data_IF_492177826737
#
_entry.id   IF_492177826737
#
_cell.length_a   1.000
_cell.length_b   1.000
_cell.length_c   1.000
_cell.angle_alpha   90.00
_cell.angle_beta   90.00
_cell.angle_gamma   90.00
#
_symmetry.space_group_name_H-M   'P 1'
#
loop_
_entity.id
_entity.type
_entity.pdbx_description
1 polymer ?
#
# COMPACT_ATOMS: atom_id res chain seq x y z
N UNK A 1 19.90 -15.06 -9.03
CA UNK A 1 19.11 -14.88 -8.00
C UNK A 1 17.83 -14.43 -8.51
N UNK A 2 16.63 -14.62 -8.39
CA UNK A 2 15.39 -13.36 -8.52
C UNK A 2 15.19 -13.25 -6.99
N UNK A 3 15.67 -11.74 -6.83
CA UNK A 3 15.11 -10.93 -5.53
C UNK A 3 14.31 -11.10 -5.56
N UNK A 4 13.18 -11.60 -3.91
CA UNK A 4 11.85 -11.90 -3.43
C UNK A 4 11.38 -10.09 -4.15
N UNK A 5 10.30 -10.18 -4.67
CA UNK A 5 9.48 -8.56 -5.43
C UNK A 5 9.58 -7.79 -3.91
N UNK A 6 10.26 -7.64 -3.34
CA UNK A 6 10.38 -6.57 -2.52
C UNK A 6 9.80 -5.22 -2.18
N UNK A 7 10.15 -5.26 -4.01
CA UNK A 7 8.74 -3.65 -4.42
C UNK A 7 7.66 -3.50 -3.93
N UNK A 8 6.98 -4.87 -4.49
CA UNK A 8 5.49 -4.73 -4.15
C UNK A 8 4.83 -4.87 -2.59
N UNK A 9 5.95 -5.76 -1.58
CA UNK A 9 5.65 -5.73 -0.12
C UNK A 9 6.06 -4.24 0.27
N UNK A 10 6.85 -3.32 -0.19
CA UNK A 10 7.46 -2.25 0.27
C UNK A 10 6.06 -1.80 -0.09
N UNK A 11 5.64 -1.23 -0.90
CA UNK A 11 4.70 -0.52 -1.78
C UNK A 11 3.33 -0.67 -0.55
N UNK A 12 2.87 -1.86 -1.05
CA UNK A 12 1.86 -2.50 -0.24
C UNK A 12 2.31 -2.21 1.76
N UNK A 13 3.40 -2.48 1.87
CA UNK A 13 3.19 -1.99 3.62
C UNK A 13 3.20 -0.28 3.57
N UNK A 14 4.08 0.40 2.56
CA UNK A 14 3.94 2.05 2.28
C UNK A 14 1.96 2.39 2.74
N UNK A 15 1.60 1.43 1.62
CA UNK A 15 0.47 2.34 1.35
C UNK A 15 -0.53 1.47 2.38
N UNK A 16 0.21 0.65 3.26
CA UNK A 16 -1.29 0.51 4.65
C UNK A 16 -2.17 -0.69 4.27
N UNK A 17 -2.10 -1.06 3.05
CA UNK A 17 -2.92 -2.52 1.98
C UNK A 17 -2.54 -3.14 3.01
N UNK A 18 -1.63 -3.71 3.50
CA UNK A 18 -0.78 -4.98 4.44
C UNK A 18 -0.35 -4.36 5.95
N UNK A 19 0.01 -5.44 6.53
CA UNK A 19 0.70 -5.02 7.85
C UNK A 19 1.88 -5.41 8.04
N UNK A 20 2.50 -4.93 9.02
CA UNK A 20 3.97 -5.03 9.57
C UNK A 20 4.22 -7.08 9.40
N UNK A 21 3.44 -7.49 10.17
CA UNK A 21 2.90 -8.62 10.41
C UNK A 21 2.76 -9.66 9.55
N UNK A 22 2.55 -9.48 7.85
CA UNK A 22 2.16 -9.76 7.23
C UNK A 22 3.56 -9.48 6.10
N UNK A 23 4.45 -8.63 6.26
CA UNK A 23 5.82 -8.63 5.76
C UNK A 23 6.81 -9.50 7.00
N UNK A 24 6.64 -9.61 7.99
CA UNK A 24 7.37 -10.87 8.69
C UNK A 24 6.95 -12.47 8.57
N UNK A 25 5.63 -12.37 8.27
CA UNK A 25 5.61 -14.27 8.04
C UNK A 25 5.81 -14.16 6.20
N UNK A 26 6.01 -13.06 5.24
CA UNK A 26 6.88 -13.05 3.99
C UNK A 26 8.23 -13.96 4.19
N UNK A 27 8.60 -12.55 5.43
CA UNK A 27 10.12 -13.28 5.66
C UNK A 27 10.59 -14.79 5.90
N UNK A 28 9.37 -14.65 6.63
CA UNK A 28 9.65 -16.45 7.47
C UNK A 28 9.42 -17.08 6.45
N UNK A 29 8.48 -16.68 5.25
CA UNK A 29 8.57 -18.05 4.47
C UNK A 29 10.01 -17.84 3.14
N UNK A 30 10.33 -17.11 3.32
CA UNK A 30 11.46 -17.27 2.13
C UNK A 30 12.62 -17.64 2.68
N UNK A 31 12.97 -17.20 3.93
CA UNK A 31 14.38 -17.85 4.99
C UNK A 31 14.09 -19.15 4.50
N UNK A 32 13.11 -19.97 4.96
CA UNK A 32 13.26 -21.39 4.89
C UNK A 32 12.89 -22.01 3.61
N UNK A 33 13.37 -21.32 2.49
CA UNK A 33 13.62 -21.58 0.68
C UNK A 33 14.62 -21.56 0.40
N UNK A 34 15.57 -20.47 1.01
CA UNK A 34 17.01 -20.12 0.52
C UNK A 34 17.95 -20.57 1.44
N UNK A 35 19.06 -21.47 0.94
CA UNK A 35 19.83 -22.30 1.28
C UNK A 35 20.83 -21.74 2.31
N UNK A 36 21.18 -19.68 1.57
CA UNK A 36 21.79 -19.01 1.73
C UNK A 36 20.90 -17.32 2.01
N UNK A 37 20.02 -17.15 3.50
CA UNK A 37 19.33 -16.33 2.95
C UNK A 37 20.09 -14.92 2.93
N UNK A 38 19.54 -13.55 2.73
CA UNK A 38 20.08 -12.96 2.51
C UNK A 38 20.23 -11.98 4.21
N UNK A 39 21.31 -11.31 4.77
CA UNK A 39 20.60 -10.76 6.05
C UNK A 39 19.77 -9.86 6.70
N UNK A 40 19.39 -8.81 5.32
CA UNK A 40 18.16 -8.09 5.53
C UNK A 40 16.95 -9.05 5.53
N UNK A 41 16.92 -9.46 4.79
CA UNK A 41 15.36 -11.04 5.19
C UNK A 41 15.38 -11.52 6.49
N UNK A 42 16.96 -12.02 6.88
CA UNK A 42 16.49 -12.49 8.30
C UNK A 42 16.37 -11.37 9.67
N UNK A 43 16.94 -10.14 9.22
CA UNK A 43 16.64 -8.95 10.23
C UNK A 43 15.09 -8.72 9.83
N UNK A 44 14.41 -8.59 9.09
CA UNK A 44 12.73 -8.50 8.72
C UNK A 44 12.37 -9.67 9.94
N UNK A 45 12.22 -11.03 9.53
CA UNK A 45 12.33 -12.16 10.10
C UNK A 45 12.40 -11.62 11.39
N UNK A 46 12.98 -10.98 12.12
CA UNK A 46 13.35 -11.04 13.40
C UNK A 46 12.72 -9.85 14.18
N UNK A 47 11.88 -9.44 13.54
CA UNK A 47 11.60 -7.45 13.93
C UNK A 47 10.20 -7.87 13.90
N UNK A 48 9.39 -8.65 14.43
CA UNK A 48 8.44 -8.94 14.64
C UNK A 48 7.13 -7.92 15.41
N UNK A 49 7.99 -6.99 16.00
CA UNK A 49 6.96 -5.54 16.59
C UNK A 49 7.61 -4.51 15.74
N UNK A 50 8.46 -4.41 14.67
CA UNK A 50 8.77 -3.34 14.44
C UNK A 50 8.15 -2.51 13.83
N UNK A 51 7.90 -1.36 13.73
CA UNK A 51 7.33 0.00 13.00
C UNK A 51 7.33 -0.37 11.75
N UNK A 52 6.18 0.33 10.88
CA UNK A 52 5.76 0.12 9.42
C UNK A 52 7.45 0.95 8.56
N UNK A 53 7.79 2.07 9.50
CA UNK A 53 8.67 2.55 9.04
C UNK A 53 10.55 1.55 9.01
N UNK A 54 10.55 0.92 10.22
CA UNK A 54 11.72 0.66 10.22
C UNK A 54 11.63 -0.67 9.59
N UNK A 55 10.54 -1.41 9.22
CA UNK A 55 10.40 -2.70 8.32
C UNK A 55 10.83 -1.84 7.27
N UNK A 56 10.21 -0.69 6.55
CA UNK A 56 10.51 0.32 5.37
C UNK A 56 12.14 0.22 5.03
N UNK A 57 12.63 0.12 5.77
CA UNK A 57 14.50 0.66 6.07
C UNK A 57 15.20 -1.03 6.02
N UNK A 58 14.43 -1.83 6.17
CA UNK A 58 15.00 -2.71 6.18
C UNK A 58 15.41 -3.90 5.12
N UNK A 59 14.14 -3.38 4.23
CA UNK A 59 13.59 -3.67 2.67
C UNK A 59 14.72 -3.53 1.97
N UNK A 60 15.45 -3.65 0.84
CA UNK A 60 16.37 -3.53 -0.13
C UNK A 60 16.20 -1.89 -0.52
N UNK A 61 17.16 -0.87 -0.97
CA UNK A 61 16.43 0.95 -0.97
C UNK A 61 16.01 0.56 -2.45
N UNK A 62 16.51 -0.21 -3.70
CA UNK A 62 15.85 -0.59 -5.15
C UNK A 62 14.23 -0.65 -5.28
N UNK A 63 14.23 -1.49 -3.78
CA UNK A 63 12.55 -1.59 -3.54
C UNK A 63 12.03 -0.72 -2.98
N UNK A 64 12.58 0.55 -2.72
CA UNK A 64 11.53 1.95 -1.96
C UNK A 64 11.79 3.43 -2.19
N UNK A 65 12.84 2.86 -3.53
CA UNK A 65 13.39 4.24 -4.35
C UNK A 65 12.42 4.54 -5.35
N UNK A 66 11.31 3.65 -5.45
CA UNK A 66 10.98 3.64 -7.01
C UNK A 66 9.46 4.62 -6.52
N UNK A 67 9.04 5.70 -7.42
CA UNK A 67 8.09 6.38 -6.80
C UNK A 67 6.45 5.57 -7.20
N UNK A 68 6.27 5.45 -6.09
CA UNK A 68 4.58 4.30 -6.16
C UNK A 68 3.54 5.17 -7.29
N UNK A 69 3.15 4.50 -8.61
CA UNK A 69 2.50 5.16 -9.66
C UNK A 69 1.08 5.27 -8.79
N UNK A 70 0.47 7.01 -9.24
CA UNK A 70 -0.91 7.19 -9.35
C UNK A 70 -2.01 6.46 -9.15
N UNK A 71 -2.11 5.70 -10.29
CA UNK A 71 -2.93 4.39 -10.30
C UNK A 71 -2.88 3.05 -9.29
N UNK A 72 -1.61 3.10 -8.65
CA UNK A 72 -1.18 1.90 -7.76
C UNK A 72 -1.64 2.79 -6.28
N UNK A 73 -1.36 3.66 -6.13
CA UNK A 73 -1.73 4.68 -4.91
C UNK A 73 -3.29 4.68 -5.11
N UNK A 74 -3.98 4.91 -5.73
CA UNK A 74 -5.58 5.25 -6.17
C UNK A 74 -6.12 3.67 -5.56
N UNK A 75 -5.39 2.57 -6.38
CA UNK A 75 -6.34 1.18 -5.99
C UNK A 75 -5.99 0.53 -4.77
N UNK A 76 -4.80 1.08 -3.62
CA UNK A 76 -4.53 0.97 -2.43
C UNK A 76 -5.79 1.21 -1.82
N UNK A 77 -6.13 3.09 -2.09
CA UNK A 77 -7.22 3.44 -1.49
C UNK A 77 -8.57 3.12 -1.10
N UNK A 78 -8.39 2.56 -2.52
CA UNK A 78 -9.55 1.80 -3.07
C UNK A 78 -10.14 0.31 -2.38
N UNK A 79 -8.85 -0.15 -2.24
CA UNK A 79 -8.92 -0.95 -1.37
C UNK A 79 -9.09 -1.26 -0.11
N UNK A 80 -8.57 0.12 1.01
CA UNK A 80 -8.66 0.56 1.95
C UNK A 80 -10.16 0.78 2.13
N UNK A 81 -10.77 1.89 1.43
CA UNK A 81 -11.87 1.71 1.93
C UNK A 81 -12.95 1.24 1.62
N UNK A 82 -13.22 0.21 0.65
CA UNK A 82 -14.07 -0.35 -0.08
C UNK A 82 -14.14 -2.13 0.61
N UNK A 83 -12.97 -2.74 0.46
CA UNK A 83 -12.41 -3.89 0.66
C UNK A 83 -11.87 -4.13 2.27
N UNK A 84 -10.96 -3.16 2.64
CA UNK A 84 -11.01 -3.54 3.98
C UNK A 84 -12.01 -2.16 5.28
N UNK A 85 -12.73 -1.62 4.49
CA UNK A 85 -13.76 -1.00 4.89
C UNK A 85 -12.78 0.22 5.99
N UNK A 86 -11.59 0.63 5.83
CA UNK A 86 -10.94 1.53 6.74
C UNK A 86 -11.97 2.82 6.30
N UNK A 87 -12.15 3.85 7.78
CA UNK A 87 -13.01 5.13 7.98
C UNK A 87 -12.12 5.81 6.63
N UNK A 88 -12.94 7.19 6.10
CA UNK A 88 -12.42 7.92 4.66
C UNK A 88 -11.43 8.94 5.16
N UNK A 89 -11.69 9.14 6.62
CA UNK A 89 -10.83 10.56 7.20
C UNK A 89 -9.15 9.68 6.85
N UNK A 90 -9.14 8.80 7.16
CA UNK A 90 -7.69 8.52 6.84
C UNK A 90 -6.90 8.35 5.24
N UNK A 91 -7.97 7.30 4.86
CA UNK A 91 -8.17 7.86 3.55
C UNK A 91 -7.87 9.26 2.78
N UNK A 92 -8.31 9.80 3.12
CA UNK A 92 -8.77 11.46 2.65
C UNK A 92 -7.73 12.27 2.86
N UNK A 93 -6.86 11.78 4.24
CA UNK A 93 -5.68 12.32 4.66
C UNK A 93 -4.34 12.46 3.62
N UNK A 94 -4.31 10.75 3.46
CA UNK A 94 -3.36 9.90 2.38
C UNK A 94 -3.79 10.62 0.89
N UNK A 95 -4.44 11.12 0.61
CA UNK A 95 -4.76 11.40 -0.47
C UNK A 95 -4.62 13.08 -0.57
N UNK A 96 -4.87 13.69 0.27
CA UNK A 96 -4.54 15.02 0.05
C UNK A 96 -2.99 15.20 0.17
N UNK A 97 -2.42 14.60 1.24
CA UNK A 97 -1.06 14.33 1.01
C UNK A 97 -0.50 14.46 -0.08
N UNK A 98 -0.86 13.40 -0.67
CA UNK A 98 -0.40 13.01 -2.04
C UNK A 98 -0.28 13.93 -3.19
N UNK A 99 -2.02 14.58 -2.81
CA UNK A 99 -2.18 14.96 -4.57
C UNK A 99 -2.29 16.23 -4.32
N UNK A 100 -2.59 17.47 -2.87
CA UNK A 100 -3.01 18.03 -2.98
C UNK A 100 -2.07 19.19 -1.95
N UNK A 101 -0.59 18.62 -0.81
CA UNK A 101 0.49 19.39 -0.67
C UNK A 101 1.74 19.71 -1.32
N UNK A 102 1.43 19.21 -2.85
CA UNK A 102 2.69 19.58 -3.45
C UNK A 102 2.11 21.16 -3.39
N UNK A 103 3.64 21.88 -4.16
CA UNK A 103 3.78 23.18 -4.70
C UNK A 103 3.07 23.62 -5.58
N UNK A 104 2.22 24.53 -5.84
CA UNK A 104 1.31 25.00 -6.27
C UNK A 104 1.65 24.67 -7.83
N UNK A 105 0.98 23.34 -8.42
CA UNK A 105 0.70 22.95 -9.66
C UNK A 105 -0.62 22.89 -9.99
N UNK A 106 -0.48 22.83 -11.22
CA UNK A 106 -2.09 22.73 -12.39
C UNK A 106 -3.00 21.94 -11.28
N UNK A 107 -4.49 22.07 -10.96
CA UNK A 107 -5.68 21.75 -10.94
C UNK A 107 -6.09 20.33 -11.66
N UNK A 108 -5.17 19.36 -11.62
CA UNK A 108 -5.68 18.11 -12.28
C UNK A 108 -7.08 17.33 -11.90
N UNK A 109 -7.50 16.38 -12.76
CA UNK A 109 -8.46 16.15 -12.24
C UNK A 109 -8.94 15.29 -10.44
N UNK A 110 -7.70 14.65 -10.47
CA UNK A 110 -7.87 13.71 -9.09
C UNK A 110 -7.69 14.75 -8.24
N UNK A 111 -6.89 15.90 -8.27
CA UNK A 111 -6.57 17.23 -7.19
C UNK A 111 -8.00 17.86 -7.03
N UNK A 112 -8.64 18.07 -8.22
CA UNK A 112 -10.26 18.64 -7.92
C UNK A 112 -11.30 17.54 -7.34
N UNK A 113 -11.04 15.81 -7.36
CA UNK A 113 -12.15 15.20 -6.94
C UNK A 113 -11.61 15.13 -5.28
N UNK A 114 -10.46 14.97 -4.91
CA UNK A 114 -9.95 15.24 -3.41
C UNK A 114 -10.33 16.56 -2.63
N UNK A 115 -10.60 17.20 -3.32
CA UNK A 115 -10.89 19.10 -2.90
C UNK A 115 -12.54 18.76 -2.50
N UNK A 116 -13.02 17.66 -3.34
CA UNK A 116 -14.87 17.77 -3.58
C UNK A 116 -15.02 16.89 -2.30
N UNK A 117 -14.32 15.67 -2.43
CA UNK A 117 -14.38 14.90 -0.81
C UNK A 117 -14.37 15.48 0.11
N UNK A 118 -12.88 16.22 0.18
CA UNK A 118 -12.80 16.79 1.50
C UNK A 118 -13.59 18.36 2.28
N UNK A 119 -13.96 18.67 0.92
CA UNK A 119 -15.16 19.55 1.08
C UNK A 119 -16.49 19.20 1.71
N UNK A 120 -16.50 17.99 0.96
CA UNK A 120 -18.08 17.28 1.36
C UNK A 120 -18.01 16.23 2.66
N UNK A 121 -16.39 16.30 3.06
CA UNK A 121 -16.45 15.53 4.51
C UNK A 121 -16.80 16.24 5.96
N UNK A 122 -16.30 18.15 5.81
CA UNK A 122 -16.47 18.94 6.63
C UNK A 122 -18.25 18.85 6.92
N UNK A 123 -19.10 18.63 6.02
CA UNK A 123 -20.44 19.33 6.07
C UNK A 123 -21.61 18.16 5.82
N UNK A 124 -21.12 17.21 5.22
CA UNK A 124 -21.85 15.82 5.00
C UNK A 124 -21.31 14.88 4.55
N UNK A 125 -20.66 14.06 5.58
CA UNK A 125 -20.12 12.62 6.05
C UNK A 125 -20.64 11.34 5.05
N UNK A 126 -21.95 11.53 4.87
CA UNK A 126 -22.54 10.52 4.24
C UNK A 126 -22.05 10.40 2.57
N UNK A 127 -22.41 11.47 2.31
CA UNK A 127 -21.99 12.43 1.04
C UNK A 127 -20.51 12.28 0.58
N UNK A 128 -20.02 12.48 1.36
CA UNK A 128 -18.11 12.69 0.85
C UNK A 128 -18.04 10.86 0.89
N UNK A 129 -18.43 9.91 1.65
CA UNK A 129 -17.87 8.84 1.61
C UNK A 129 -19.03 8.17 0.25
N UNK A 130 -19.72 8.59 -0.32
CA UNK A 130 -20.72 8.23 -1.61
C UNK A 130 -19.75 8.60 -2.37
N UNK A 131 -19.39 10.15 -2.46
CA UNK A 131 -18.08 10.32 -3.72
C UNK A 131 -17.16 10.00 -3.73
N UNK A 132 -16.46 9.77 -2.88
CA UNK A 132 -15.06 8.74 -2.31
C UNK A 132 -15.25 7.69 -2.81
N UNK A 133 -16.45 6.69 -2.54
CA UNK A 133 -16.73 5.39 -3.38
C UNK A 133 -16.78 5.24 -4.94
N UNK A 134 -17.16 6.62 -5.19
CA UNK A 134 -17.90 6.59 -6.67
C UNK A 134 -16.22 6.87 -7.38
N UNK A 135 -15.81 7.96 -7.10
CA UNK A 135 -14.03 7.63 -7.22
C UNK A 135 -13.64 6.97 -7.27
N UNK A 136 -13.03 6.09 -6.49
CA UNK A 136 -12.22 5.05 -6.14
C UNK A 136 -12.56 4.10 -6.93
N UNK A 137 -13.59 3.51 -6.99
CA UNK A 137 -13.93 2.22 -7.35
C UNK A 137 -13.70 1.87 -8.66
N UNK A 138 -13.27 2.79 -9.84
CA UNK A 138 -12.21 2.37 -11.45
C UNK A 138 -11.46 1.92 -10.96
N UNK A 139 -10.65 2.49 -9.62
CA UNK A 139 -8.75 1.75 -9.51
C UNK A 139 -9.10 0.49 -8.77
N UNK A 140 -10.17 0.04 -8.25
CA UNK A 140 -10.09 -1.13 -6.98
C UNK A 140 -9.68 -2.72 -7.51
N UNK A 141 -9.55 -2.88 -8.79
CA UNK A 141 -9.30 -4.15 -9.21
C UNK A 141 -7.68 -3.63 -9.62
N UNK A 142 -6.97 -2.35 -9.70
CA UNK A 142 -5.78 -2.30 -9.63
C UNK A 142 -5.04 -2.82 -8.11
N UNK A 143 -5.88 -2.39 -7.30
CA UNK A 143 -5.29 -2.61 -5.73
C UNK A 143 -5.18 -4.02 -5.44
N UNK A 144 -6.80 -4.31 -5.84
CA UNK A 144 -6.49 -6.41 -5.54
C UNK A 144 -5.21 -6.72 -6.50
N UNK A 145 -5.39 -6.48 -7.70
CA UNK A 145 -4.02 -7.01 -8.36
C UNK A 145 -2.94 -6.82 -7.53
N UNK A 146 -2.93 -5.93 -7.06
CA UNK A 146 -1.31 -5.60 -5.85
C UNK A 146 -1.41 -6.74 -5.22
N UNK A 147 -2.43 -6.57 -4.44
CA UNK A 147 -2.74 -7.80 -3.15
C UNK A 147 -2.57 -8.98 -3.77
N UNK A 148 -2.85 -9.44 -4.59
CA UNK A 148 -3.20 -10.96 -5.27
C UNK A 148 -1.54 -11.12 -6.00
N UNK A 149 -0.73 -9.80 -6.07
CA UNK A 149 0.70 -10.23 -6.39
C UNK A 149 1.37 -10.57 -5.03
N UNK A 150 1.17 -10.01 -4.17
CA UNK A 150 2.02 -9.74 -2.77
C UNK A 150 1.27 -11.51 -2.50
N UNK A 151 0.42 -11.36 -2.32
CA UNK A 151 -0.32 -13.41 -1.91
C UNK A 151 -0.04 -13.81 -2.27
N UNK A 152 -0.16 -14.41 -3.44
CA UNK A 152 0.34 -15.33 -4.26
C UNK A 152 1.67 -15.57 -4.85
N UNK A 153 2.56 -15.02 -4.32
CA UNK A 153 4.06 -15.12 -3.70
C UNK A 153 4.00 -16.01 -2.13
N UNK A 154 3.19 -15.73 -1.46
CA UNK A 154 3.27 -16.63 -0.30
C UNK A 154 2.61 -17.80 -0.63
N UNK A 155 2.07 -18.04 -1.33
CA UNK A 155 0.93 -19.44 -1.86
C UNK A 155 1.70 -20.04 -2.85
N UNK A 156 2.35 -19.88 -3.65
CA UNK A 156 2.74 -20.31 -4.76
C UNK A 156 3.96 -21.58 -4.38
N UNK A 157 4.46 -21.35 -3.38
CA UNK A 157 5.40 -22.44 -3.16
C UNK A 157 5.06 -23.49 -1.99
N UNK A 158 3.59 -23.18 -1.60
CA UNK A 158 2.96 -24.36 -0.61
C UNK A 158 2.84 -25.36 -1.04
N UNK A 159 3.21 -26.31 -1.90
CA UNK A 159 2.99 -27.07 -2.28
C UNK A 159 4.71 -27.91 -2.89
N UNK A 160 3.95 -29.26 -1.98
CA UNK A 160 5.41 -30.03 -1.91
C UNK A 160 6.05 -30.83 -2.71
#
# INVERSE_FOLDING_TARGET
MKTPQARDLAIGLRLGVIQPRDVVEWADSWIMRLDDPPYWLIEVSTSPRAAQHDLLNLIPTIATDEEVADQEFLGAMAVRLIDQAEPLGEILRLMYERFCLCEWTEMTEIRQQVYLIDDEWDWDQSRAIKTARTFLTPHLEAGRSLLEKIKSEQAVDARP
#
